data_IF_463422462722
#
_entry.id   IF_463422462722
#
_cell.length_a   1.000
_cell.length_b   1.000
_cell.length_c   1.000
_cell.angle_alpha   90.00
_cell.angle_beta   90.00
_cell.angle_gamma   90.00
#
_symmetry.space_group_name_H-M   'P 1'
#
loop_
_entity.id
_entity.type
_entity.pdbx_description
1 polymer ?
#
# COMPACT_ATOMS: atom_id res chain seq x y z
N UNK A 1 14.92 5.89 60.00
CA UNK A 1 14.49 4.79 60.00
C UNK A 1 13.43 4.90 58.88
N UNK A 2 12.46 5.20 58.64
CA UNK A 2 11.25 5.73 57.91
C UNK A 2 12.02 6.12 56.27
N UNK A 3 12.88 6.91 55.84
CA UNK A 3 13.52 7.42 55.08
C UNK A 3 14.25 6.11 54.26
N UNK A 4 14.78 5.21 55.28
CA UNK A 4 15.43 3.86 54.33
C UNK A 4 14.89 3.35 54.08
N UNK A 5 13.73 2.97 54.54
CA UNK A 5 12.14 1.53 54.71
C UNK A 5 11.92 2.67 52.57
N UNK A 6 11.49 3.45 52.80
CA UNK A 6 11.19 3.69 51.32
C UNK A 6 12.68 3.81 50.45
N UNK A 7 13.49 4.50 50.52
CA UNK A 7 14.79 4.21 49.57
C UNK A 7 14.79 2.73 49.14
N UNK A 8 15.00 1.73 50.09
CA UNK A 8 14.93 0.62 49.58
C UNK A 8 13.25 -0.46 48.99
N UNK A 9 12.57 0.46 49.40
CA UNK A 9 11.25 -0.06 48.53
C UNK A 9 11.22 0.60 46.88
N UNK A 10 11.63 1.46 46.86
CA UNK A 10 11.71 2.20 45.41
C UNK A 10 12.78 1.65 44.38
N UNK A 11 14.32 1.24 45.42
CA UNK A 11 14.81 -0.08 44.78
C UNK A 11 14.46 -0.93 44.14
N UNK A 12 13.73 -1.65 45.28
CA UNK A 12 13.21 -3.26 45.08
C UNK A 12 12.14 -2.92 44.00
N UNK A 13 11.31 -1.91 43.92
CA UNK A 13 10.10 -1.68 42.11
C UNK A 13 11.12 -1.89 41.22
N UNK A 14 12.39 -0.79 41.58
CA UNK A 14 13.28 -0.12 40.09
C UNK A 14 13.39 -1.89 39.74
N UNK A 15 14.33 -2.28 40.56
CA UNK A 15 14.78 -3.63 39.91
C UNK A 15 13.44 -4.69 39.34
N UNK A 16 12.89 -4.67 39.71
CA UNK A 16 11.15 -6.01 39.67
C UNK A 16 11.07 -5.28 38.35
N UNK A 17 11.01 -3.72 37.88
CA UNK A 17 10.65 -3.26 36.66
C UNK A 17 11.61 -3.26 35.71
N UNK A 18 12.74 -3.07 36.03
CA UNK A 18 14.01 -3.64 35.26
C UNK A 18 13.93 -5.08 34.85
N UNK A 19 13.56 -5.99 35.81
CA UNK A 19 13.80 -7.37 35.64
C UNK A 19 12.84 -7.62 34.52
N UNK A 20 11.39 -7.26 34.75
CA UNK A 20 10.41 -7.47 33.97
C UNK A 20 10.44 -6.95 32.33
N UNK A 21 10.69 -5.64 32.33
CA UNK A 21 11.09 -5.01 31.13
C UNK A 21 12.61 -6.12 30.28
N UNK A 22 13.03 -6.29 31.04
CA UNK A 22 14.25 -7.35 30.27
C UNK A 22 13.52 -8.92 30.05
N UNK A 23 12.36 -8.99 30.94
CA UNK A 23 11.17 -10.25 30.37
C UNK A 23 10.75 -10.26 29.14
N UNK A 24 10.49 -9.15 29.51
CA UNK A 24 9.27 -8.74 27.79
C UNK A 24 10.39 -8.83 26.62
N UNK A 25 11.23 -7.99 26.70
CA UNK A 25 12.31 -7.85 26.08
C UNK A 25 12.84 -9.23 25.36
N UNK A 26 12.81 -10.01 26.01
CA UNK A 26 13.22 -11.64 25.95
C UNK A 26 12.39 -12.40 25.25
N UNK A 27 11.29 -12.41 25.62
CA UNK A 27 10.14 -12.76 25.20
C UNK A 27 9.50 -12.41 24.12
N UNK A 28 10.06 -10.92 23.59
CA UNK A 28 9.54 -10.47 22.38
C UNK A 28 11.06 -11.10 21.38
N UNK A 29 12.06 -11.13 21.50
CA UNK A 29 13.10 -11.87 20.51
C UNK A 29 12.99 -13.50 20.36
N UNK A 30 12.10 -13.80 21.47
CA UNK A 30 12.08 -15.33 21.45
C UNK A 30 11.10 -15.28 20.45
N UNK A 31 9.94 -14.90 20.01
CA UNK A 31 8.83 -14.35 19.16
C UNK A 31 9.12 -14.36 17.70
N UNK A 32 10.19 -13.17 17.78
CA UNK A 32 10.88 -12.95 16.54
C UNK A 32 11.90 -13.90 15.94
N UNK A 33 12.74 -14.88 17.27
CA UNK A 33 13.41 -16.02 16.49
C UNK A 33 12.18 -17.31 16.40
N UNK A 34 11.03 -17.50 16.62
CA UNK A 34 10.16 -18.42 16.44
C UNK A 34 9.76 -17.67 15.21
N UNK A 35 9.52 -17.12 14.84
CA UNK A 35 8.44 -16.38 13.32
C UNK A 35 9.69 -16.57 12.27
N UNK A 36 11.18 -16.61 12.37
CA UNK A 36 12.23 -17.25 11.81
C UNK A 36 12.66 -18.16 11.72
N UNK A 37 12.50 -19.03 12.70
CA UNK A 37 12.88 -20.75 12.49
C UNK A 37 11.43 -21.34 12.23
N UNK A 38 10.25 -20.99 12.36
CA UNK A 38 8.86 -21.63 11.57
C UNK A 38 8.93 -20.74 10.04
N UNK A 39 9.34 -20.22 9.55
CA UNK A 39 9.55 -20.03 8.10
C UNK A 39 11.16 -21.28 7.30
N UNK A 40 11.35 -21.18 8.31
CA UNK A 40 12.98 -21.85 7.84
C UNK A 40 12.83 -22.99 8.07
N UNK A 41 12.22 -24.04 9.22
CA UNK A 41 12.16 -25.10 9.09
C UNK A 41 10.60 -25.72 8.58
N UNK A 42 9.65 -25.39 8.05
CA UNK A 42 8.99 -25.65 7.03
C UNK A 42 9.60 -25.89 5.65
N UNK A 43 11.01 -25.53 5.43
CA UNK A 43 11.58 -25.30 4.23
C UNK A 43 12.47 -26.79 4.33
N UNK A 44 12.76 -27.55 5.76
CA UNK A 44 13.22 -28.63 6.24
C UNK A 44 12.18 -29.92 6.05
N UNK A 45 11.04 -29.66 6.37
CA UNK A 45 9.95 -30.79 6.40
C UNK A 45 9.71 -31.13 8.07
N UNK A 46 10.20 -30.27 9.11
CA UNK A 46 9.95 -30.34 10.31
C UNK A 46 8.35 -29.93 10.79
N UNK A 47 8.41 -30.48 11.50
CA UNK A 47 6.45 -30.21 12.72
C UNK A 47 7.35 -29.09 13.66
N UNK A 48 6.37 -27.91 14.20
CA UNK A 48 6.62 -27.32 15.35
C UNK A 48 5.21 -27.22 16.60
N UNK A 49 5.84 -27.30 17.78
CA UNK A 49 4.67 -27.54 18.71
C UNK A 49 4.79 -26.08 19.47
N UNK A 50 3.52 -25.24 19.28
CA UNK A 50 3.47 -24.37 19.95
C UNK A 50 2.23 -24.01 20.65
N UNK A 51 2.63 -22.45 21.29
CA UNK A 51 1.51 -22.35 22.40
C UNK A 51 0.39 -22.17 21.78
N UNK A 52 -0.87 -22.72 22.17
CA UNK A 52 -2.00 -22.69 21.51
C UNK A 52 -2.97 -21.38 20.87
N UNK A 53 -1.94 -20.29 21.48
CA UNK A 53 -2.34 -18.71 20.73
C UNK A 53 -1.94 -18.64 19.40
N UNK A 54 -0.69 -18.94 19.51
CA UNK A 54 -0.12 -18.77 17.74
C UNK A 54 0.00 -19.66 17.49
N UNK A 55 -0.89 -21.29 17.53
CA UNK A 55 -0.44 -22.40 16.40
C UNK A 55 -1.63 -22.17 15.31
N UNK A 56 -3.04 -21.26 15.25
CA UNK A 56 -3.68 -20.41 14.16
C UNK A 56 -2.97 -20.16 12.97
N UNK A 57 -2.30 -19.04 13.57
CA UNK A 57 -1.50 -18.09 13.61
C UNK A 57 -0.28 -18.75 12.43
N UNK A 58 0.17 -19.50 13.37
CA UNK A 58 1.40 -20.39 12.48
C UNK A 58 1.04 -21.21 11.19
N UNK A 59 -0.06 -21.90 11.73
CA UNK A 59 -0.57 -22.52 10.22
C UNK A 59 -1.01 -22.45 9.37
N UNK A 60 -1.52 -21.08 9.29
CA UNK A 60 -1.15 -20.51 7.95
C UNK A 60 -0.37 -20.59 6.66
N UNK A 61 0.69 -21.05 7.24
CA UNK A 61 1.61 -21.45 6.36
C UNK A 61 1.36 -22.58 5.46
N UNK A 62 1.13 -22.62 4.37
CA UNK A 62 0.59 -24.11 3.65
C UNK A 62 2.26 -25.72 4.17
N UNK A 63 1.69 -26.38 3.93
CA UNK A 63 2.39 -27.33 4.17
C UNK A 63 3.15 -27.57 6.03
N UNK A 64 2.65 -26.63 6.52
CA UNK A 64 3.31 -26.62 7.80
C UNK A 64 2.69 -27.40 8.63
N UNK A 65 3.72 -28.02 9.78
CA UNK A 65 2.95 -29.31 10.35
C UNK A 65 3.44 -28.24 12.33
N UNK A 66 2.39 -27.97 12.58
CA UNK A 66 1.65 -27.22 13.77
C UNK A 66 1.05 -28.01 14.95
N UNK A 67 1.57 -28.12 15.88
CA UNK A 67 0.97 -29.28 17.29
C UNK A 67 0.41 -27.59 17.98
N UNK A 68 -0.55 -27.34 18.46
CA UNK A 68 -1.15 -26.32 18.87
C UNK A 68 -0.91 -27.53 20.61
N UNK A 69 -0.17 -26.56 21.74
CA UNK A 69 0.18 -27.09 23.08
C UNK A 69 -0.48 -26.31 24.20
N UNK A 70 -0.87 -26.56 25.44
CA UNK A 70 -1.85 -26.02 26.07
C UNK A 70 -0.46 -25.93 27.16
N UNK A 71 0.50 -26.79 27.23
CA UNK A 71 1.20 -26.14 28.85
C UNK A 71 2.49 -27.11 27.98
N UNK A 72 3.73 -26.81 29.15
CA UNK A 72 4.91 -27.79 28.76
C UNK A 72 4.75 -29.44 28.97
N UNK A 73 3.89 -29.79 30.05
CA UNK A 73 3.36 -30.90 30.13
C UNK A 73 2.79 -31.65 29.24
N UNK A 74 1.96 -31.01 28.36
CA UNK A 74 0.95 -31.61 27.25
C UNK A 74 2.60 -32.27 26.02
N UNK A 75 3.31 -31.00 25.79
CA UNK A 75 4.78 -30.62 25.10
C UNK A 75 5.52 -32.44 25.54
N UNK A 76 5.41 -32.22 26.58
CA UNK A 76 6.45 -33.45 26.86
C UNK A 76 5.60 -34.66 27.32
N UNK A 77 4.20 -35.21 27.32
CA UNK A 77 3.42 -35.85 27.18
C UNK A 77 3.72 -36.25 26.00
N UNK A 78 3.74 -35.62 25.02
CA UNK A 78 3.60 -35.95 23.12
C UNK A 78 5.10 -36.43 23.17
N UNK A 79 5.90 -35.84 23.49
CA UNK A 79 7.23 -36.05 22.93
C UNK A 79 8.02 -37.45 23.63
N UNK A 80 6.87 -38.32 24.39
CA UNK A 80 7.24 -39.09 25.62
C UNK A 80 6.26 -40.49 24.40
N UNK A 81 5.33 -40.02 24.01
CA UNK A 81 4.51 -40.57 23.53
C UNK A 81 3.01 -41.32 23.95
N UNK A 82 3.08 -40.32 25.14
CA UNK A 82 1.93 -41.29 26.26
C UNK A 82 0.70 -40.11 25.73
N UNK A 83 1.02 -38.80 25.28
CA UNK A 83 -0.29 -38.74 24.55
C UNK A 83 0.18 -37.52 22.96
N UNK A 84 -0.47 -37.82 21.95
CA UNK A 84 -0.64 -36.88 20.96
C UNK A 84 -1.05 -35.88 20.78
N UNK A 85 -0.50 -34.33 20.64
CA UNK A 85 -0.58 -33.48 20.26
C UNK A 85 -2.09 -33.41 18.95
N UNK A 86 -2.75 -32.83 18.86
CA UNK A 86 -3.83 -32.52 17.53
C UNK A 86 -2.66 -31.59 16.79
N UNK A 87 -3.24 -32.08 15.39
CA UNK A 87 -2.48 -30.81 14.46
C UNK A 87 -3.42 -30.23 14.11
N UNK A 88 -2.83 -28.69 13.80
CA UNK A 88 -3.54 -27.53 13.66
C UNK A 88 -3.76 -27.92 12.08
N UNK A 89 -5.20 -27.49 11.52
CA UNK A 89 -5.09 -27.51 9.83
C UNK A 89 -5.82 -25.74 10.08
N UNK A 90 -5.33 -24.89 9.01
CA UNK A 90 -5.80 -24.09 8.31
C UNK A 90 -7.12 -24.27 7.91
N UNK A 91 -8.69 -23.83 8.68
CA UNK A 91 -9.47 -24.17 7.97
C UNK A 91 -9.69 -23.69 6.23
N UNK A 92 -10.18 -23.94 5.28
CA UNK A 92 -10.58 -23.34 3.63
C UNK A 92 -11.19 -22.31 4.25
N UNK A 93 -10.48 -20.64 4.07
CA UNK A 93 -11.54 -19.44 4.89
C UNK A 93 -11.44 -19.26 3.10
N UNK A 94 -13.35 -18.99 3.03
CA UNK A 94 -14.02 -18.39 1.82
C UNK A 94 -13.28 -17.39 1.83
N UNK A 95 -12.95 -16.80 0.99
CA UNK A 95 -12.27 -15.18 0.70
C UNK A 95 -13.97 -14.63 0.67
N UNK A 96 -14.14 -14.01 1.74
CA UNK A 96 -15.17 -12.81 1.94
C UNK A 96 -14.99 -11.97 1.73
N UNK A 97 -15.19 -11.72 -0.08
CA UNK A 97 -15.09 -10.26 -0.52
C UNK A 97 -16.25 -9.26 0.24
N UNK A 98 -16.72 -9.86 0.95
CA UNK A 98 -18.05 -9.11 1.52
C UNK A 98 -17.44 -7.81 2.16
N UNK A 99 -16.20 -7.14 2.67
CA UNK A 99 -15.61 -6.04 3.50
C UNK A 99 -15.24 -4.99 2.23
N UNK A 100 -15.02 -5.10 1.24
CA UNK A 100 -14.62 -4.08 0.40
C UNK A 100 -15.82 -3.46 -0.56
N UNK A 101 -15.83 -2.48 -0.33
CA UNK A 101 -16.69 -1.66 -1.62
C UNK A 101 -16.67 -1.94 -2.57
N UNK A 102 -18.22 -1.92 -3.21
CA UNK A 102 -18.12 -2.59 -4.78
C UNK A 102 -17.74 -0.97 -5.44
N UNK A 103 -17.04 -1.24 -6.61
CA UNK A 103 -16.56 -0.27 -7.67
C UNK A 103 -18.11 0.48 -8.51
N UNK A 104 -18.90 -0.25 -8.07
CA UNK A 104 -20.32 -0.38 -9.33
C UNK A 104 -21.32 1.00 -8.19
N UNK A 105 -20.96 1.11 -7.04
CA UNK A 105 -21.79 2.06 -5.64
C UNK A 105 -21.20 3.22 -6.39
N UNK A 106 -19.84 3.88 -6.90
CA UNK A 106 -19.77 4.53 -7.65
C UNK A 106 -20.34 5.22 -8.45
N UNK A 107 -20.83 6.22 -8.69
CA UNK A 107 -21.55 6.78 -9.93
C UNK A 107 -20.39 7.74 -10.36
N UNK A 108 -20.84 7.62 -11.90
CA UNK A 108 -20.44 8.17 -12.90
C UNK A 108 -18.96 8.02 -13.21
N UNK A 109 -18.08 9.36 -12.81
CA UNK A 109 -16.30 9.32 -12.45
C UNK A 109 -15.80 8.22 -13.70
N UNK A 110 -16.09 8.05 -15.07
CA UNK A 110 -15.27 7.16 -15.85
C UNK A 110 -13.76 7.44 -15.90
N UNK A 111 -13.48 7.92 -15.94
CA UNK A 111 -12.09 8.87 -16.09
C UNK A 111 -11.15 7.97 -14.68
N UNK A 112 -11.99 8.62 -13.73
CA UNK A 112 -11.01 7.78 -12.65
C UNK A 112 -11.15 6.63 -12.42
N UNK A 113 -12.36 6.06 -12.34
CA UNK A 113 -12.37 4.69 -12.64
C UNK A 113 -11.41 3.92 -13.90
N UNK A 114 -10.95 4.53 -15.07
CA UNK A 114 -10.58 3.84 -15.85
C UNK A 114 -9.19 4.22 -15.14
N UNK A 115 -8.38 5.31 -14.69
CA UNK A 115 -7.17 5.68 -13.21
C UNK A 115 -7.33 4.54 -13.11
N UNK A 116 -7.60 4.07 -11.97
CA UNK A 116 -7.92 3.49 -11.01
C UNK A 116 -7.27 1.90 -11.55
N UNK A 117 -8.37 1.28 -12.71
CA UNK A 117 -7.54 -0.39 -13.24
C UNK A 117 -6.56 -0.05 -13.69
N UNK A 118 -5.92 0.80 -14.72
CA UNK A 118 -4.82 1.07 -14.79
C UNK A 118 -3.39 1.20 -13.70
N UNK A 119 -4.16 1.68 -12.50
CA UNK A 119 -3.20 2.15 -11.18
C UNK A 119 -3.33 0.26 -10.64
N UNK A 120 -4.28 -0.33 -11.04
CA UNK A 120 -4.37 -1.50 -10.01
C UNK A 120 -3.66 -2.31 -11.10
N UNK A 121 -3.40 -2.45 -12.37
CA UNK A 121 -2.76 -3.24 -13.20
C UNK A 121 -1.50 -3.61 -13.27
N UNK A 122 -0.79 -2.00 -13.11
CA UNK A 122 0.43 -2.36 -13.31
C UNK A 122 1.03 -1.65 -11.72
N UNK A 123 0.16 -1.35 -10.82
CA UNK A 123 1.15 -1.40 -9.44
C UNK A 123 1.66 0.05 -9.46
N UNK A 124 0.62 1.23 -10.38
CA UNK A 124 1.61 2.36 -10.58
C UNK A 124 0.22 3.46 -9.12
N UNK A 125 1.34 4.83 -8.63
CA UNK A 125 0.87 5.50 -7.60
C UNK A 125 -0.39 6.57 -8.63
N UNK A 126 -1.21 6.52 -7.53
CA UNK A 126 -2.23 7.65 -7.92
C UNK A 126 -2.52 8.96 -7.21
N UNK A 127 -2.54 9.95 -8.53
CA UNK A 127 -2.83 11.25 -7.53
C UNK A 127 -4.75 11.32 -7.94
N UNK A 128 -5.92 12.15 -7.48
CA UNK A 128 -6.62 12.04 -7.54
C UNK A 128 -6.96 13.89 -7.35
N UNK A 129 -7.44 14.29 -7.89
CA UNK A 129 -7.47 15.79 -8.14
C UNK A 129 -8.88 16.28 -8.36
N UNK A 130 -9.60 16.84 -7.44
CA UNK A 130 -10.95 17.42 -7.75
C UNK A 130 -11.37 18.23 -5.96
N UNK A 131 -12.88 18.84 -6.67
CA UNK A 131 -13.55 18.98 -5.45
C UNK A 131 -13.91 18.38 -4.89
N UNK A 132 -14.09 18.90 -3.45
CA UNK A 132 -15.09 18.03 -1.57
C UNK A 132 -16.28 17.38 -2.67
N UNK A 133 -15.99 16.20 -1.94
CA UNK A 133 -17.63 15.89 -2.21
C UNK A 133 -17.51 15.01 -3.91
N UNK A 134 -16.57 14.94 -4.39
CA UNK A 134 -16.71 14.28 -5.47
C UNK A 134 -16.55 12.44 -5.61
N UNK A 135 -16.14 12.33 -4.52
CA UNK A 135 -15.81 10.56 -4.05
C UNK A 135 -14.62 10.19 -4.45
N UNK A 136 -13.08 10.91 -4.17
CA UNK A 136 -11.97 10.57 -4.24
C UNK A 136 -11.57 9.56 -3.09
N UNK A 137 -11.95 9.65 -2.01
CA UNK A 137 -12.23 9.00 -0.94
C UNK A 137 -12.87 7.54 -1.11
N UNK A 138 -13.93 7.86 -1.51
CA UNK A 138 -14.61 6.19 -1.95
C UNK A 138 -14.03 5.57 -2.97
N UNK A 139 -13.46 6.00 -3.74
CA UNK A 139 -12.50 5.50 -5.20
C UNK A 139 -11.23 5.09 -4.35
N UNK A 140 -10.71 5.65 -3.72
CA UNK A 140 -9.21 4.70 -3.01
C UNK A 140 -9.69 3.92 -2.00
N UNK A 141 -10.87 3.93 -1.41
CA UNK A 141 -11.22 2.90 -0.63
C UNK A 141 -11.46 1.48 -1.23
N UNK A 142 -11.91 1.20 -2.81
CA UNK A 142 -12.87 0.49 -3.63
C UNK A 142 -11.01 0.20 -4.52
N UNK A 143 -9.74 0.66 -4.38
CA UNK A 143 -8.67 0.39 -5.16
C UNK A 143 -8.02 -1.08 -4.72
N UNK A 144 -8.50 -1.83 -3.20
CA UNK A 144 -7.51 -3.02 -2.58
C UNK A 144 -8.42 -4.05 -3.19
N UNK A 145 -9.69 -4.09 -3.62
CA UNK A 145 -10.53 -4.93 -4.50
C UNK A 145 -10.46 -5.25 -5.78
N UNK A 146 -10.30 -4.11 -6.32
CA UNK A 146 -9.28 -4.26 -7.89
C UNK A 146 -8.39 -4.87 -7.87
N UNK A 147 -7.20 -5.03 -6.91
CA UNK A 147 -5.84 -5.84 -7.00
C UNK A 147 -6.15 -7.27 -7.21
N UNK A 148 -5.06 -7.95 -7.92
CA UNK A 148 -4.54 -9.16 -7.88
C UNK A 148 -4.42 -9.80 -6.42
N UNK A 149 -5.09 -10.98 -6.31
CA UNK A 149 -4.79 -11.59 -4.67
C UNK A 149 -3.48 -11.58 -4.57
N UNK A 150 -3.39 -11.67 -3.40
CA UNK A 150 -1.52 -11.60 -2.59
C UNK A 150 -1.26 -13.27 -2.91
N UNK A 151 0.07 -13.28 -3.55
CA UNK A 151 0.92 -14.35 -3.14
C UNK A 151 0.98 -15.29 -2.04
N UNK A 152 1.41 -16.00 -1.51
CA UNK A 152 1.68 -16.68 -0.11
C UNK A 152 2.92 -16.17 0.38
N UNK A 153 4.15 -15.41 -0.01
CA UNK A 153 5.02 -14.72 0.12
C UNK A 153 4.77 -13.47 1.20
N UNK A 154 3.73 -13.00 -0.15
CA UNK A 154 3.01 -11.60 0.03
C UNK A 154 2.24 -11.36 0.96
N UNK A 155 1.47 -12.43 1.46
CA UNK A 155 0.51 -12.32 2.78
C UNK A 155 1.36 -12.81 4.27
N UNK A 156 2.80 -13.44 3.66
CA UNK A 156 3.57 -14.41 5.01
C UNK A 156 4.17 -12.48 5.91
N UNK A 157 4.88 -11.88 4.60
CA UNK A 157 5.00 -11.02 5.18
C UNK A 157 4.55 -9.28 5.26
N UNK A 158 3.50 -9.31 4.58
CA UNK A 158 2.30 -8.49 5.81
C UNK A 158 1.41 -8.96 6.87
N UNK A 159 1.28 -10.17 6.84
CA UNK A 159 1.12 -10.97 8.29
C UNK A 159 2.01 -10.24 9.47
N UNK A 160 3.24 -10.75 8.91
CA UNK A 160 4.79 -10.53 9.93
C UNK A 160 4.43 -9.20 10.55
N UNK A 161 4.49 -8.01 9.02
CA UNK A 161 4.77 -6.75 9.75
C UNK A 161 3.19 -5.94 10.95
N UNK A 162 2.33 -6.97 10.35
CA UNK A 162 0.94 -6.50 11.03
C UNK A 162 1.06 -7.25 12.64
N UNK A 163 1.76 -8.54 12.62
CA UNK A 163 2.18 -9.39 14.18
C UNK A 163 3.10 -8.30 14.99
N UNK A 164 4.19 -7.54 14.38
CA UNK A 164 5.33 -7.15 15.06
C UNK A 164 4.39 -6.10 16.10
N UNK A 165 3.16 -5.26 15.32
CA UNK A 165 2.89 -4.15 16.53
C UNK A 165 1.21 -4.62 16.51
N UNK A 166 1.10 -5.70 16.97
CA UNK A 166 0.23 -6.85 17.32
C UNK A 166 -1.64 -6.35 17.21
N UNK A 167 -1.51 -6.07 15.74
CA UNK A 167 -2.64 -5.83 14.94
C UNK A 167 -3.08 -7.05 13.86
N UNK A 168 -2.43 -7.70 13.39
CA UNK A 168 -2.38 -9.01 12.91
C UNK A 168 -4.12 -9.38 13.18
N UNK A 169 -4.89 -9.92 12.22
CA UNK A 169 -5.86 -10.61 12.37
C UNK A 169 -6.19 -12.02 11.28
N UNK A 170 -6.23 -12.92 12.01
CA UNK A 170 -6.45 -13.67 11.20
C UNK A 170 -7.06 -13.53 9.69
N UNK A 171 -8.61 -13.07 9.79
CA UNK A 171 -9.61 -12.70 8.77
C UNK A 171 -8.72 -11.67 7.50
N UNK A 172 -7.41 -11.36 8.28
CA UNK A 172 -7.11 -10.22 7.20
C UNK A 172 -5.92 -11.38 6.48
N UNK A 173 -5.90 -11.93 6.60
CA UNK A 173 -4.71 -13.35 5.67
C UNK A 173 -4.88 -12.82 4.48
N UNK A 174 -4.07 -12.95 3.61
CA UNK A 174 -4.42 -13.03 2.12
C UNK A 174 -4.80 -11.54 1.97
N UNK A 175 -5.70 -10.46 2.55
CA UNK A 175 -6.18 -9.14 2.42
C UNK A 175 -4.72 -8.03 1.88
N UNK A 176 -5.26 -7.39 0.96
CA UNK A 176 -4.40 -6.55 0.34
C UNK A 176 -4.39 -5.43 1.88
N UNK A 177 -3.38 -4.89 2.36
CA UNK A 177 -3.72 -3.78 3.23
C UNK A 177 -3.84 -2.64 2.83
N UNK A 178 -5.06 -1.80 3.34
CA UNK A 178 -5.45 -0.31 3.37
C UNK A 178 -4.93 0.35 4.19
N UNK A 179 -4.00 1.44 4.23
CA UNK A 179 -3.70 2.22 5.19
C UNK A 179 -3.91 3.74 4.57
N UNK A 180 -4.77 4.26 5.70
CA UNK A 180 -5.22 6.19 5.06
C UNK A 180 -5.14 6.71 6.63
N UNK A 181 -3.86 6.77 7.03
CA UNK A 181 -3.39 7.44 8.37
C UNK A 181 -3.91 9.04 8.20
N UNK A 182 -4.29 9.91 9.09
CA UNK A 182 -5.10 11.24 9.08
C UNK A 182 -4.12 12.31 8.75
N UNK A 183 -4.21 13.30 7.86
CA UNK A 183 -3.02 13.96 7.93
C UNK A 183 -2.41 14.75 8.85
N UNK A 184 -3.07 14.78 10.63
CA UNK A 184 -2.60 15.48 11.04
C UNK A 184 -1.41 14.43 11.81
N UNK A 185 -0.68 13.34 11.29
CA UNK A 185 -0.13 11.95 11.80
C UNK A 185 1.42 12.69 11.71
N UNK A 186 2.28 12.04 12.67
CA UNK A 186 3.60 12.56 12.61
C UNK A 186 4.54 12.10 11.43
N UNK A 187 5.79 12.37 11.33
CA UNK A 187 6.75 11.53 10.56
C UNK A 187 7.21 10.57 11.17
N UNK A 188 6.72 10.05 12.62
CA UNK A 188 7.02 8.71 13.75
C UNK A 188 6.39 7.42 12.96
N UNK A 189 5.11 8.38 13.24
CA UNK A 189 3.75 7.41 13.05
C UNK A 189 3.61 6.88 11.24
N UNK A 190 4.16 7.73 10.49
CA UNK A 190 4.00 6.90 9.24
C UNK A 190 5.50 5.70 8.74
N UNK A 191 6.76 6.74 9.31
CA UNK A 191 8.33 6.04 9.16
C UNK A 191 8.18 4.75 10.46
N UNK A 192 7.73 5.11 11.39
CA UNK A 192 7.92 3.81 12.48
C UNK A 192 9.08 4.29 13.69
N UNK A 193 9.37 3.96 14.42
CA UNK A 193 10.19 4.79 15.35
C UNK A 193 9.80 4.34 16.61
N UNK A 194 10.75 4.90 18.09
CA UNK A 194 10.67 4.30 19.44
C UNK A 194 11.74 3.98 19.99
N UNK A 195 12.18 3.68 20.96
CA UNK A 195 13.48 3.57 21.66
C UNK A 195 13.64 1.63 20.90
N UNK A 196 12.28 1.21 20.93
CA UNK A 196 12.61 -0.02 19.97
C UNK A 196 11.81 -0.09 18.60
N UNK A 197 12.52 -0.10 17.63
CA UNK A 197 11.87 0.38 16.33
C UNK A 197 10.86 -0.14 16.04
N UNK A 198 9.34 -0.02 16.05
CA UNK A 198 8.41 -0.57 15.07
C UNK A 198 7.88 -0.01 13.47
N UNK A 199 7.22 -0.56 13.03
CA UNK A 199 6.94 -0.47 11.43
C UNK A 199 6.14 0.56 12.06
N UNK A 200 5.90 1.99 11.04
CA UNK A 200 5.09 2.87 10.91
C UNK A 200 3.84 2.11 9.92
N UNK A 201 2.79 3.42 9.46
CA UNK A 201 1.83 3.12 8.45
C UNK A 201 2.13 2.93 6.89
N UNK A 202 3.21 3.51 6.77
CA UNK A 202 4.19 3.23 5.02
C UNK A 202 4.71 1.98 5.53
N UNK A 203 5.04 1.29 6.28
CA UNK A 203 5.30 -0.27 6.30
C UNK A 203 4.19 -1.21 6.63
N UNK A 204 3.01 -0.91 7.07
CA UNK A 204 2.05 -1.77 7.24
C UNK A 204 1.07 -1.21 6.07
N UNK A 205 1.66 -0.88 5.54
CA UNK A 205 0.85 -0.78 3.74
C UNK A 205 1.38 -1.89 3.03
N UNK A 206 2.56 -2.16 3.55
CA UNK A 206 3.56 -2.80 2.87
C UNK A 206 2.52 -3.94 1.71
N UNK A 207 2.52 -4.41 0.46
CA UNK A 207 2.01 -5.28 -0.46
C UNK A 207 0.13 -4.73 -0.69
N UNK A 208 -0.18 -3.84 -0.01
CA UNK A 208 -1.23 -3.33 -0.27
C UNK A 208 -1.22 -1.81 -0.54
N UNK A 209 -2.30 -0.68 -0.22
CA UNK A 209 -2.59 0.38 -0.56
C UNK A 209 -2.17 1.48 1.06
N UNK A 210 -1.31 2.80 0.62
CA UNK A 210 -1.22 3.50 1.21
C UNK A 210 -2.17 4.64 0.74
N UNK A 211 -2.75 5.12 1.52
CA UNK A 211 -4.11 6.54 0.82
C UNK A 211 -3.40 7.78 1.78
N UNK A 212 -3.13 8.63 1.20
CA UNK A 212 -3.03 9.92 1.72
C UNK A 212 -4.22 10.86 1.18
N UNK A 213 -5.31 11.41 2.07
CA UNK A 213 -6.32 12.29 1.54
C UNK A 213 -5.48 13.79 2.40
N UNK A 214 -6.55 14.83 1.07
CA UNK A 214 -5.87 16.10 1.63
C UNK A 214 -4.38 16.55 1.15
N UNK A 215 -3.73 15.60 0.65
CA UNK A 215 -2.24 15.61 0.42
C UNK A 215 -1.31 16.82 0.51
N UNK A 216 -1.94 18.14 0.31
CA UNK A 216 -1.65 19.64 0.79
C UNK A 216 -0.97 20.06 1.68
N UNK A 217 -2.65 19.79 2.81
CA UNK A 217 -2.55 20.04 4.34
C UNK A 217 -1.40 19.01 5.10
N UNK A 218 -0.75 17.70 4.67
CA UNK A 218 0.39 17.27 5.39
C UNK A 218 1.61 18.36 5.24
N UNK A 219 2.42 17.84 6.83
CA UNK A 219 3.83 18.81 6.87
C UNK A 219 4.25 18.06 5.88
N UNK A 220 5.19 19.15 5.42
CA UNK A 220 6.17 18.55 4.07
C UNK A 220 7.26 17.86 4.14
N UNK A 221 7.49 18.02 5.44
CA UNK A 221 8.68 17.16 6.03
C UNK A 221 8.13 15.52 6.14
N UNK A 222 6.73 15.54 6.52
CA UNK A 222 6.24 14.19 6.57
C UNK A 222 6.09 13.67 5.14
N UNK A 223 5.93 14.67 4.39
CA UNK A 223 5.50 14.19 2.91
C UNK A 223 7.10 13.69 2.51
N UNK A 224 8.23 13.88 2.62
CA UNK A 224 9.57 14.62 2.13
C UNK A 224 9.94 12.68 2.53
N UNK A 225 9.68 12.08 3.61
CA UNK A 225 9.99 10.50 4.40
C UNK A 225 9.64 9.67 3.07
N UNK A 226 8.20 9.88 1.98
CA UNK A 226 7.99 8.98 1.27
C UNK A 226 8.54 8.96 0.10
N UNK A 227 9.68 9.45 0.10
CA UNK A 227 10.78 9.45 -1.09
C UNK A 227 11.57 8.15 -1.34
N UNK A 228 12.19 7.96 0.00
CA UNK A 228 12.74 6.61 0.04
C UNK A 228 11.92 5.71 0.10
N UNK A 229 10.70 5.12 0.52
CA UNK A 229 9.89 4.04 0.44
C UNK A 229 9.20 3.68 -1.29
N UNK A 230 9.28 4.98 -1.82
CA UNK A 230 8.31 5.12 -3.09
C UNK A 230 9.34 4.58 -4.45
N UNK A 231 10.71 4.48 -4.18
CA UNK A 231 11.79 4.33 -4.69
C UNK A 231 12.46 2.46 -4.50
N UNK A 232 13.12 2.95 -3.18
CA UNK A 232 13.74 1.57 -2.54
C UNK A 232 13.07 0.47 -2.24
N UNK A 233 11.67 1.06 -2.08
CA UNK A 233 10.68 -0.07 -1.17
C UNK A 233 10.94 -1.06 -0.02
N UNK A 234 11.71 0.01 0.85
CA UNK A 234 11.99 -0.05 2.15
C UNK A 234 12.09 1.28 2.69
N UNK A 235 12.14 1.23 3.69
CA UNK A 235 12.26 1.93 4.82
C UNK A 235 13.39 1.62 6.01
N UNK A 236 14.54 2.86 6.12
CA UNK A 236 15.14 2.80 7.39
C UNK A 236 15.43 3.37 7.96
N UNK A 237 15.31 2.50 9.57
CA UNK A 237 14.90 3.75 10.96
C UNK A 237 16.61 3.47 11.68
N UNK A 238 17.27 4.61 11.25
CA UNK A 238 18.48 4.64 12.45
C UNK A 238 17.99 5.69 13.80
N UNK A 239 18.21 5.05 15.02
CA UNK A 239 18.53 5.83 16.35
C UNK A 239 20.02 5.34 16.64
N UNK A 240 20.33 6.25 17.83
CA UNK A 240 21.46 6.25 18.38
C UNK A 240 22.29 4.84 18.58
N UNK A 241 21.20 3.83 19.37
CA UNK A 241 21.01 2.32 19.71
C UNK A 241 21.20 0.87 18.97
N UNK A 242 20.29 1.82 17.84
CA UNK A 242 19.76 0.60 17.29
C UNK A 242 19.14 1.06 15.66
N UNK A 243 19.45 0.17 14.49
CA UNK A 243 19.01 0.46 13.12
C UNK A 243 18.04 -0.87 12.83
N UNK A 244 16.79 -0.39 12.49
CA UNK A 244 15.91 -0.97 11.52
C UNK A 244 15.53 -0.98 10.18
N UNK A 245 15.27 -1.68 9.12
CA UNK A 245 15.06 -1.90 7.95
C UNK A 245 13.48 -2.80 7.53
N UNK A 246 12.56 -2.08 7.62
CA UNK A 246 11.46 -2.21 7.11
C UNK A 246 10.65 -2.73 5.74
N UNK A 247 10.21 -3.76 5.35
CA UNK A 247 9.80 -3.19 3.82
C UNK A 247 8.84 -2.19 4.04
N UNK A 248 8.44 -1.68 2.58
CA UNK A 248 7.61 -0.99 2.08
C UNK A 248 7.49 -0.84 0.45
N UNK A 249 6.62 -1.83 -0.06
CA UNK A 249 6.22 -1.95 -1.15
C UNK A 249 4.76 -1.67 -1.19
N UNK A 250 4.77 -0.47 -1.32
CA UNK A 250 3.17 -0.66 -1.09
C UNK A 250 2.60 0.36 -2.45
N UNK A 251 1.34 0.53 -2.94
CA UNK A 251 0.64 1.12 -4.01
C UNK A 251 0.54 2.82 -3.45
N UNK A 252 0.80 3.69 -3.48
CA UNK A 252 0.40 4.99 -3.38
C UNK A 252 -0.55 5.55 -4.07
N UNK A 253 -1.11 5.78 -3.00
CA UNK A 253 -2.75 6.90 -3.76
C UNK A 253 -3.04 7.55 -2.96
N UNK A 254 -3.33 9.40 -3.61
CA UNK A 254 -3.26 10.51 -2.98
C UNK A 254 -4.25 11.18 -3.44
N UNK A 255 -5.14 11.86 -2.40
CA UNK A 255 -6.18 13.06 -3.10
C UNK A 255 -5.91 14.23 -2.85
N UNK A 256 -6.33 15.26 -3.41
CA UNK A 256 -6.17 16.99 -3.26
C UNK A 256 -7.27 17.55 -4.04
N UNK A 257 -7.51 18.53 -3.17
CA UNK A 257 -8.16 19.65 -3.73
C UNK A 257 -7.44 20.43 -4.77
N UNK A 258 -8.71 21.28 -5.68
CA UNK A 258 -7.68 21.71 -6.75
C UNK A 258 -7.09 23.32 -6.12
N UNK A 259 -7.81 23.45 -5.27
CA UNK A 259 -7.53 25.21 -4.81
C UNK A 259 -7.74 24.94 -2.81
N UNK A 260 -7.25 25.85 -2.08
CA UNK A 260 -6.93 25.66 -0.76
C UNK A 260 -8.76 25.87 -0.21
N UNK A 261 -9.58 26.88 -1.22
CA UNK A 261 -11.22 26.51 -1.10
C UNK A 261 -12.04 25.27 -1.59
N UNK A 262 -11.10 24.63 -2.06
CA UNK A 262 -11.90 23.65 -3.45
C UNK A 262 -12.13 23.19 -4.85
N UNK A 263 -12.81 24.65 -4.29
CA UNK A 263 -13.97 24.73 -5.64
C UNK A 263 -13.63 25.44 -6.90
N UNK A 264 -12.14 25.13 -7.18
CA UNK A 264 -11.47 25.97 -8.32
C UNK A 264 -11.99 24.72 -9.79
N UNK A 265 -12.77 25.54 -10.94
CA UNK A 265 -13.05 24.61 -11.83
C UNK A 265 -14.54 24.23 -11.71
N UNK A 266 -15.25 24.09 -10.40
CA UNK A 266 -16.80 23.72 -10.05
C UNK A 266 -18.07 24.71 -10.58
N UNK A 267 -18.58 23.73 -11.00
CA UNK A 267 -19.62 25.05 -11.45
C UNK A 267 -20.46 25.90 -11.02
N UNK A 268 -20.52 25.81 -9.87
CA UNK A 268 -20.72 26.52 -8.73
C UNK A 268 -20.60 27.98 -8.84
N UNK A 269 -19.58 28.28 -9.51
CA UNK A 269 -18.90 29.31 -9.13
C UNK A 269 -18.04 29.54 -7.94
N UNK A 270 -18.03 29.17 -7.07
CA UNK A 270 -18.17 29.30 -5.73
C UNK A 270 -16.47 29.38 -5.11
N UNK A 271 -15.26 29.15 -6.37
CA UNK A 271 -14.25 29.42 -5.87
C UNK A 271 -13.97 31.35 -5.89
N UNK A 272 -12.96 31.64 -4.75
CA UNK A 272 -12.60 33.13 -4.85
C UNK A 272 -11.12 33.27 -4.67
N UNK A 273 -10.70 32.26 -4.71
CA UNK A 273 -9.16 31.71 -4.54
C UNK A 273 -8.20 32.99 -5.16
N UNK A 274 -7.35 33.54 -5.03
CA UNK A 274 -6.18 34.33 -5.94
C UNK A 274 -5.71 33.24 -6.95
N UNK A 275 -5.08 33.45 -8.07
CA UNK A 275 -4.02 32.52 -8.68
C UNK A 275 -3.02 32.52 -7.45
N UNK A 276 -2.19 33.51 -6.56
CA UNK A 276 -0.90 33.22 -5.92
C UNK A 276 -1.20 32.26 -4.91
N UNK A 277 -2.49 32.09 -4.18
CA UNK A 277 -3.10 31.26 -3.15
C UNK A 277 -3.27 29.87 -3.77
N UNK A 278 -3.73 29.73 -4.51
CA UNK A 278 -3.84 28.49 -5.34
C UNK A 278 -2.46 28.06 -5.86
N UNK A 279 -1.20 28.87 -6.71
CA UNK A 279 0.00 28.72 -6.43
C UNK A 279 0.62 28.08 -5.27
N UNK A 280 0.68 28.69 -4.25
CA UNK A 280 1.24 28.44 -2.85
C UNK A 280 0.25 27.68 -2.33
N UNK A 281 -1.14 27.33 -2.35
CA UNK A 281 -1.15 25.65 -2.11
C UNK A 281 -0.64 24.34 -2.33
N UNK A 282 -0.25 24.35 -4.02
CA UNK A 282 0.10 23.50 -4.63
C UNK A 282 1.57 23.01 -4.75
N UNK A 283 2.11 24.50 -4.87
CA UNK A 283 3.60 24.02 -3.81
C UNK A 283 3.88 23.45 -2.59
N UNK A 284 2.92 23.33 -1.80
CA UNK A 284 3.25 22.62 -0.55
C UNK A 284 3.76 21.51 -0.78
N UNK A 285 3.10 20.77 -2.21
CA UNK A 285 3.55 19.42 -2.51
C UNK A 285 5.27 19.37 -3.63
N UNK A 286 6.08 19.00 -2.92
CA UNK A 286 7.31 18.90 -3.75
C UNK A 286 7.10 18.62 -5.11
N UNK A 287 7.87 19.30 -6.11
CA UNK A 287 8.12 18.20 -7.12
C UNK A 287 8.52 17.43 -7.49
N UNK A 288 10.03 16.95 -6.52
CA UNK A 288 10.43 15.50 -6.42
C UNK A 288 9.42 14.32 -6.26
N UNK A 289 8.28 14.84 -5.36
CA UNK A 289 7.52 14.33 -4.67
C UNK A 289 6.14 13.55 -6.03
N UNK A 290 5.80 14.51 -6.57
CA UNK A 290 4.39 14.60 -7.76
C UNK A 290 5.23 14.03 -8.98
N UNK A 291 7.10 13.95 -9.07
CA UNK A 291 7.52 13.29 -10.17
C UNK A 291 7.36 12.23 -10.14
N UNK A 292 6.56 11.13 -8.63
CA UNK A 292 7.29 9.71 -8.11
C UNK A 292 5.91 9.63 -8.43
N UNK A 293 4.38 9.95 -8.92
CA UNK A 293 3.40 9.66 -8.95
C UNK A 293 3.10 9.87 -10.43
N UNK A 294 2.44 8.33 -10.77
CA UNK A 294 2.89 8.01 -12.38
C UNK A 294 1.37 8.05 -12.89
N UNK A 295 0.12 8.11 -12.67
CA UNK A 295 -1.03 8.26 -13.01
C UNK A 295 -1.71 10.02 -11.86
N UNK A 296 -2.12 10.59 -12.86
CA UNK A 296 -2.95 12.21 -11.84
C UNK A 296 -4.12 11.99 -12.80
N UNK A 297 -4.93 12.12 -12.43
CA UNK A 297 -6.33 11.92 -13.06
C UNK A 297 -7.21 13.01 -12.03
N UNK A 298 -7.82 14.37 -12.89
CA UNK A 298 -8.92 14.81 -12.26
C UNK A 298 -10.66 14.54 -12.00
N UNK A 299 -10.85 14.30 -11.00
CA UNK A 299 -11.96 13.71 -10.56
C UNK A 299 -13.44 14.93 -10.16
N UNK A 300 -14.11 15.55 -11.00
CA UNK A 300 -14.67 16.41 -11.18
C UNK A 300 -16.02 16.53 -10.61
N UNK A 301 -16.70 17.77 -10.12
CA UNK A 301 -18.30 17.31 -9.83
C UNK A 301 -19.23 16.72 -10.88
N UNK A 302 -19.74 15.73 -10.05
CA UNK A 302 -21.17 15.22 -11.14
C UNK A 302 -22.03 16.11 -11.57
N UNK A 303 -22.96 16.38 -12.59
CA UNK A 303 -23.40 17.04 -12.67
C UNK A 303 -25.23 16.56 -11.90
N UNK A 304 -26.11 17.82 -11.25
CA UNK A 304 -26.97 17.50 -10.80
C UNK A 304 -28.12 16.28 -10.99
N UNK A 305 -27.93 15.99 -12.46
CA UNK A 305 -28.73 14.86 -12.87
C UNK A 305 -27.89 13.48 -12.50
N UNK A 306 -26.58 13.43 -12.55
CA UNK A 306 -26.08 12.48 -12.54
C UNK A 306 -26.39 11.65 -10.75
N UNK A 307 -26.79 12.49 -9.87
CA UNK A 307 -27.06 12.27 -8.62
C UNK A 307 -27.88 11.15 -8.47
N UNK A 308 -27.97 10.78 -7.09
CA UNK A 308 -29.30 9.22 -6.90
C UNK A 308 -30.44 9.63 -7.18
N UNK A 309 -31.26 9.37 -8.07
CA UNK A 309 -32.84 9.30 -8.32
C UNK A 309 -33.33 9.30 -9.90
N UNK A 310 -31.90 9.31 -10.65
CA UNK A 310 -32.18 8.84 -11.77
C UNK A 310 -31.97 7.47 -12.19
N UNK A 311 -32.36 6.74 -13.16
CA UNK A 311 -31.99 5.17 -13.41
C UNK A 311 -30.99 4.99 -14.52
N UNK A 312 -29.80 5.79 -13.55
CA UNK A 312 -28.66 6.28 -13.90
C UNK A 312 -27.94 4.76 -13.63
N UNK A 313 -26.85 4.18 -15.03
CA UNK A 313 -26.41 3.14 -14.83
C UNK A 313 -25.23 2.66 -13.42
N UNK A 314 -25.75 1.91 -13.00
CA UNK A 314 -25.08 1.10 -12.54
C UNK A 314 -23.73 0.66 -12.57
N UNK A 315 -22.81 1.28 -12.29
CA UNK A 315 -21.65 1.01 -12.64
C UNK A 315 -20.98 -0.21 -12.38
N UNK A 316 -19.79 -0.44 -13.34
CA UNK A 316 -19.10 -1.63 -13.85
C UNK A 316 -18.65 -2.64 -12.30
N UNK A 317 -19.06 -3.52 -12.10
CA UNK A 317 -18.76 -3.96 -10.98
C UNK A 317 -17.34 -4.35 -10.40
N UNK A 318 -16.89 -4.46 -9.36
CA UNK A 318 -15.27 -4.20 -8.88
C UNK A 318 -14.93 -5.71 -10.06
N UNK A 319 -15.71 -6.93 -9.41
CA UNK A 319 -14.98 -8.47 -9.88
C UNK A 319 -14.77 -8.44 -11.46
N UNK A 320 -15.18 -7.97 -12.37
CA UNK A 320 -15.28 -7.65 -13.45
C UNK A 320 -14.05 -6.83 -13.94
N UNK A 321 -14.21 -5.79 -13.65
CA UNK A 321 -12.13 -5.02 -13.49
C UNK A 321 -10.64 -5.30 -12.73
N UNK A 322 -11.71 -6.12 -11.86
CA UNK A 322 -10.19 -7.27 -11.53
C UNK A 322 -10.15 -8.43 -12.22
N UNK A 323 -10.78 -8.69 -12.62
CA UNK A 323 -10.94 -10.05 -13.92
C UNK A 323 -9.81 -9.35 -15.19
N UNK A 324 -9.93 -8.27 -15.36
CA UNK A 324 -9.48 -7.34 -16.34
C UNK A 324 -7.75 -7.23 -16.18
N UNK A 325 -7.74 -6.99 -14.51
CA UNK A 325 -6.42 -6.46 -13.94
C UNK A 325 -5.26 -7.76 -13.67
N UNK A 326 -6.57 -8.68 -13.09
CA UNK A 326 -5.60 -10.01 -12.90
C UNK A 326 -5.16 -10.70 -14.34
N UNK A 327 -5.80 -10.23 -15.43
CA UNK A 327 -4.99 -11.05 -16.87
C UNK A 327 -3.83 -10.12 -16.86
N UNK A 328 -3.78 -8.41 -17.12
CA UNK A 328 -3.20 -7.68 -17.28
C UNK A 328 -1.74 -7.77 -16.69
N UNK A 329 -2.01 -8.74 -15.15
CA UNK A 329 -0.68 -8.44 -13.97
C UNK A 329 -0.33 -10.12 -14.57
N UNK A 330 -1.04 -11.13 -14.87
CA UNK A 330 -0.65 -12.11 -14.91
C UNK A 330 0.76 -11.94 -16.36
N UNK A 331 -0.08 -11.26 -17.26
CA UNK A 331 1.13 -10.90 -18.74
C UNK A 331 2.31 -10.46 -18.20
N UNK A 332 2.37 -9.24 -17.09
CA UNK A 332 3.61 -8.52 -16.46
C UNK A 332 4.29 -9.86 -16.27
N UNK A 333 3.92 -10.58 -14.92
CA UNK A 333 4.60 -11.34 -14.12
C UNK A 333 5.30 -12.38 -14.85
N UNK A 334 4.73 -12.77 -16.38
CA UNK A 334 5.05 -14.03 -16.99
C UNK A 334 6.22 -13.53 -18.04
N UNK A 335 6.02 -11.83 -18.09
CA UNK A 335 6.93 -11.52 -19.18
C UNK A 335 8.06 -11.04 -18.53
N UNK A 336 8.38 -10.39 -17.22
CA UNK A 336 9.09 -9.77 -16.43
C UNK A 336 9.56 -10.19 -15.16
N UNK A 337 8.54 -11.15 -14.80
CA UNK A 337 8.35 -11.19 -13.04
C UNK A 337 8.04 -10.25 -11.86
N UNK A 338 7.73 -9.13 -12.36
CA UNK A 338 7.32 -7.79 -11.61
C UNK A 338 6.28 -7.13 -12.09
N UNK A 339 5.51 -6.19 -11.61
CA UNK A 339 4.47 -5.22 -12.39
C UNK A 339 5.39 -4.20 -12.67
N UNK A 340 4.59 -3.47 -13.90
CA UNK A 340 5.34 -2.32 -15.15
C UNK A 340 6.10 -1.31 -14.36
N UNK A 341 5.03 -0.99 -12.67
CA UNK A 341 5.50 0.16 -12.20
C UNK A 341 6.94 0.01 -11.47
N UNK A 342 7.15 -1.35 -11.51
CA UNK A 342 8.55 -1.69 -10.62
C UNK A 342 9.89 -1.63 -12.00
N UNK A 343 9.36 -1.70 -12.79
CA UNK A 343 10.48 -1.88 -14.31
C UNK A 343 11.78 -1.00 -13.85
N UNK A 344 12.99 -1.22 -13.75
CA UNK A 344 14.29 -0.42 -13.82
C UNK A 344 14.64 0.26 -15.25
N UNK A 345 15.24 1.24 -15.32
CA UNK A 345 15.16 2.06 -16.75
C UNK A 345 15.75 1.16 -17.62
N UNK A 346 16.92 0.52 -17.60
CA UNK A 346 17.45 -0.97 -18.24
C UNK A 346 16.30 -1.44 -19.21
N UNK A 347 15.15 -2.48 -18.32
CA UNK A 347 14.05 -2.99 -18.93
C UNK A 347 13.04 -2.39 -19.55
N UNK A 348 12.81 -0.94 -19.40
CA UNK A 348 12.00 0.38 -20.01
C UNK A 348 12.28 0.12 -21.18
N UNK A 349 13.86 0.39 -21.86
CA UNK A 349 14.14 0.20 -23.26
C UNK A 349 13.62 -0.56 -23.95
N UNK A 350 13.85 -1.82 -23.38
CA UNK A 350 13.08 -3.23 -23.99
C UNK A 350 12.00 -3.60 -24.03
N UNK A 351 11.71 -3.32 -23.18
CA UNK A 351 9.64 -4.00 -22.79
C UNK A 351 8.94 -2.38 -23.01
N UNK A 352 9.45 -1.25 -23.21
CA UNK A 352 8.09 -0.50 -23.17
C UNK A 352 8.10 0.60 -24.55
N UNK A 353 9.08 -0.22 -25.41
CA UNK A 353 9.12 0.58 -26.28
C UNK A 353 8.09 0.94 -27.56
N UNK A 354 7.36 2.02 -27.44
CA UNK A 354 6.23 2.44 -28.69
C UNK A 354 6.53 2.23 -30.04
N UNK A 355 5.71 2.13 -30.85
CA UNK A 355 5.58 2.38 -32.61
C UNK A 355 6.30 3.24 -32.73
N UNK A 356 6.37 3.82 -34.05
CA UNK A 356 7.27 4.81 -34.19
C UNK A 356 6.09 6.35 -34.23
N UNK A 357 4.95 6.00 -34.85
CA UNK A 357 3.67 7.18 -34.29
C UNK A 357 3.53 6.84 -32.75
N UNK A 358 3.94 6.53 -31.74
CA UNK A 358 3.66 6.75 -30.35
C UNK A 358 5.07 7.51 -30.17
N UNK A 359 6.10 6.56 -30.91
CA UNK A 359 7.68 7.38 -30.18
C UNK A 359 7.06 8.80 -30.67
N UNK A 360 6.84 9.05 -31.81
CA UNK A 360 6.49 10.68 -32.45
C UNK A 360 5.55 11.74 -31.41
N UNK A 361 4.49 10.85 -30.83
CA UNK A 361 3.51 11.49 -30.08
C UNK A 361 4.08 11.91 -28.77
N UNK A 362 4.82 10.62 -28.58
CA UNK A 362 6.06 11.35 -26.92
C UNK A 362 6.55 12.20 -27.28
N UNK A 363 7.27 11.96 -27.78
CA UNK A 363 8.58 13.30 -28.01
C UNK A 363 7.95 15.11 -27.95
N UNK A 364 6.24 14.51 -28.84
CA UNK A 364 6.34 15.94 -28.94
C UNK A 364 5.51 16.59 -27.90
N UNK A 365 4.56 15.72 -26.73
CA UNK A 365 4.34 15.73 -25.67
C UNK A 365 5.70 16.18 -24.84
N UNK A 366 6.63 16.08 -24.84
CA UNK A 366 8.06 15.89 -23.62
C UNK A 366 7.74 17.57 -24.13
N UNK A 367 8.07 17.51 -25.78
CA UNK A 367 8.65 19.30 -25.71
C UNK A 367 7.08 20.19 -25.61
N UNK A 368 6.10 19.47 -25.85
CA UNK A 368 4.70 21.12 -25.24
C UNK A 368 4.58 20.99 -23.80
N UNK A 369 5.12 19.54 -23.26
CA UNK A 369 4.75 19.92 -22.05
C UNK A 369 6.04 20.22 -20.33
N UNK A 370 6.97 20.38 -21.58
CA UNK A 370 8.61 20.60 -20.53
C UNK A 370 8.83 19.21 -19.69
N UNK A 371 8.46 18.12 -20.15
CA UNK A 371 8.10 17.40 -19.20
C UNK A 371 9.89 16.50 -18.72
N UNK A 372 10.06 15.77 -17.58
CA UNK A 372 11.30 15.33 -17.36
C UNK A 372 11.56 14.09 -17.99
N UNK A 373 12.86 14.04 -17.84
CA UNK A 373 13.04 12.39 -18.10
C UNK A 373 12.81 11.52 -17.28
N UNK A 374 12.59 11.57 -16.19
CA UNK A 374 11.67 10.46 -15.39
C UNK A 374 10.12 10.51 -15.75
N UNK A 375 9.21 11.79 -16.25
CA UNK A 375 8.11 11.53 -16.75
C UNK A 375 7.97 10.65 -17.60
N UNK A 376 9.18 10.81 -18.80
CA UNK A 376 9.12 9.84 -19.74
C UNK A 376 9.50 8.32 -19.84
N UNK A 377 10.05 8.45 -18.63
CA UNK A 377 10.08 6.72 -17.75
C UNK A 377 8.67 6.06 -17.69
N UNK A 378 8.07 7.08 -17.26
CA UNK A 378 6.44 6.59 -16.57
C UNK A 378 5.88 6.70 -17.19
N UNK A 379 5.24 7.62 -18.46
CA UNK A 379 4.70 7.31 -19.53
C UNK A 379 4.70 6.25 -20.21
N UNK A 380 5.58 5.83 -20.61
CA UNK A 380 6.28 4.60 -20.96
C UNK A 380 5.79 3.20 -20.15
N UNK A 381 5.86 2.96 -18.71
CA UNK A 381 5.31 2.24 -17.94
C UNK A 381 3.80 2.00 -18.17
N UNK A 382 3.32 3.09 -17.80
CA UNK A 382 1.93 3.15 -18.29
C UNK A 382 1.41 3.18 -19.18
N UNK A 383 1.87 3.38 -20.68
CA UNK A 383 1.37 2.99 -21.95
C UNK A 383 1.78 1.53 -22.18
N UNK A 384 2.74 0.90 -21.30
CA UNK A 384 2.63 -0.43 -21.08
C UNK A 384 1.87 -1.20 -20.72
N UNK A 385 1.45 -0.69 -19.82
CA UNK A 385 0.04 -1.20 -18.38
C UNK A 385 -1.35 -1.36 -19.23
N UNK A 386 -1.31 -0.26 -20.00
CA UNK A 386 -3.00 -0.26 -20.97
C UNK A 386 -2.66 -0.91 -21.79
N UNK A 387 -1.73 -1.11 -23.03
CA UNK A 387 -1.37 -1.98 -23.68
C UNK A 387 -1.79 -3.76 -22.90
N UNK A 388 -1.40 -3.95 -22.19
CA UNK A 388 -1.60 -5.27 -21.21
C UNK A 388 -3.07 -5.45 -21.15
N UNK A 389 -3.52 -4.32 -20.39
CA UNK A 389 -5.18 -4.56 -20.28
C UNK A 389 -5.67 -4.38 -21.50
N UNK A 390 -5.48 -3.96 -22.92
CA UNK A 390 -5.57 -4.02 -23.81
C UNK A 390 -5.34 -5.44 -24.30
N UNK A 391 -4.68 -6.43 -23.74
CA UNK A 391 -4.33 -7.35 -24.81
C UNK A 391 -3.11 -7.54 -25.34
N UNK A 392 -3.04 -6.32 -25.97
CA UNK A 392 -1.77 -6.42 -26.84
C UNK A 392 -0.31 -6.27 -27.00
N UNK A 393 0.58 -6.96 -27.35
CA UNK A 393 1.56 -6.97 -27.58
C UNK A 393 2.92 -5.62 -27.73
N UNK A 394 2.23 -5.11 -28.33
CA UNK A 394 3.06 -4.07 -28.63
C UNK A 394 2.03 -2.62 -28.16
N UNK A 395 3.18 -1.84 -28.27
CA UNK A 395 2.34 -0.43 -27.60
C UNK A 395 2.90 0.48 -28.51
N UNK A 396 1.36 0.60 -29.01
CA UNK A 396 0.86 1.60 -29.97
C UNK A 396 0.24 3.29 -29.54
N UNK A 397 0.03 4.06 -30.90
CA UNK A 397 0.12 5.39 -30.16
C UNK A 397 -1.26 6.08 -29.61
N UNK A 398 -2.37 5.17 -29.13
CA UNK A 398 -3.44 4.99 -28.24
C UNK A 398 -3.13 5.19 -27.12
N UNK A 399 -2.56 4.05 -26.61
CA UNK A 399 -1.56 3.50 -25.22
C UNK A 399 -1.05 4.76 -25.34
N UNK A 400 -0.22 5.12 -25.62
CA UNK A 400 1.03 6.50 -25.36
C UNK A 400 -0.06 7.91 -24.96
N UNK A 401 -1.02 7.95 -25.83
CA UNK A 401 -1.85 8.72 -25.64
C UNK A 401 -2.72 8.96 -24.58
N UNK A 402 -3.01 7.75 -24.21
CA UNK A 402 -4.24 8.17 -23.09
C UNK A 402 -3.07 7.74 -21.68
N UNK A 403 -1.42 7.22 -21.63
CA UNK A 403 -1.09 7.61 -20.88
C UNK A 403 -0.09 9.03 -20.68
N UNK A 404 0.06 9.38 -21.54
CA UNK A 404 0.27 11.27 -21.74
C UNK A 404 -0.93 11.90 -21.21
N UNK A 405 -2.39 11.47 -21.05
CA UNK A 405 -3.51 12.34 -20.52
C UNK A 405 -3.65 11.70 -18.74
N UNK A 406 -2.77 11.54 -18.38
CA UNK A 406 -2.34 10.89 -17.14
C UNK A 406 -1.33 11.98 -16.54
N UNK A 407 -1.04 13.10 -17.38
CA UNK A 407 0.32 13.53 -17.17
C UNK A 407 -0.06 15.31 -17.31
N UNK A 408 -1.11 15.60 -17.48
CA UNK A 408 -2.22 16.56 -17.90
C UNK A 408 -1.95 17.59 -16.79
N UNK A 409 -1.65 17.26 -15.50
CA UNK A 409 -1.64 18.32 -14.02
C UNK A 409 0.10 18.63 -14.01
N UNK A 410 1.08 17.87 -14.53
CA UNK A 410 1.90 18.31 -14.56
C UNK A 410 2.17 20.12 -15.39
N UNK A 411 1.42 20.41 -15.88
CA UNK A 411 1.34 22.08 -16.76
C UNK A 411 0.97 22.76 -15.33
N UNK A 412 0.08 22.43 -14.57
CA UNK A 412 -0.57 23.25 -13.31
C UNK A 412 0.72 23.60 -12.65
N UNK A 413 2.11 23.23 -12.56
CA UNK A 413 3.35 23.49 -11.89
C UNK A 413 3.87 25.03 -12.26
N UNK A 414 3.51 25.68 -13.38
CA UNK A 414 3.68 27.19 -13.46
C UNK A 414 3.07 28.11 -12.90
#
# INVERSE_FOLDING_TARGET
>A
NQANRKATNEAAIAIQEAARGKAESQAKTARQNIDAMTLKAHRDGRAFILPSGSAEEAALVKDAVVHPAPSLLAVCAHLTGRASLPRSHCAERATHDASVPDLSEVKGQAAAKRALEVAAAGGHSLLMLGPPGTGKSMLAQRLPGLLPPMSEEESLEAAALQSLTGRFRLEDWGRRPLRAPHHTASAVALVGGGSDPRPGEISLAHHGVLFLDELPEWDRRVLEVLREPLEAGRIHISRAARQASFPARFQFVAAMNPCPCGYLGHPSGRCHCTPDAIARYRARISGPLLDRIDVQVEVPALPPDALPGGLGDCGEPSAAVRERVARAYARQRARQGQPNAQLQPRQIEGLCRPDARGEALLRMALARLSLSARAYHRILKVARTIADLAGDDAIDARHVAEAIGYRRLDRLRI
#
